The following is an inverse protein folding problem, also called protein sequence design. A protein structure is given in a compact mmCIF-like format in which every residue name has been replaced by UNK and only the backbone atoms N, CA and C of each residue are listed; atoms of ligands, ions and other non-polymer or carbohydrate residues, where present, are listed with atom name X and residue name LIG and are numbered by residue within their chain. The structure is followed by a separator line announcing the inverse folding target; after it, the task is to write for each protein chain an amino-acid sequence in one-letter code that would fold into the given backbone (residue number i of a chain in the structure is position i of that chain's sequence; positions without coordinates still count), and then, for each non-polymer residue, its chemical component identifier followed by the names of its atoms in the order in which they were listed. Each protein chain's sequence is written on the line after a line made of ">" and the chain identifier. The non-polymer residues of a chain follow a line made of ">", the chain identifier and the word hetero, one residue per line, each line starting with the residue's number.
data_IF_797244855617
#
_entry.id   IF_797244855617
#
_cell.length_a   1.000
_cell.length_b   1.000
_cell.length_c   1.000
_cell.angle_alpha   90.00
_cell.angle_beta   90.00
_cell.angle_gamma   90.00
#
_symmetry.space_group_name_H-M   'P 1'
#
loop_
_entity.id
_entity.type
_entity.pdbx_description
1 polymer ?
#
# COMPACT_ATOMS: atom_id res chain seq x y z
N UNK A 1 16.29 -1.32 23.17
CA UNK A 1 17.49 -1.84 23.55
C UNK A 1 17.17 -3.21 23.23
N UNK A 2 17.71 -3.69 21.83
CA UNK A 2 18.04 -4.94 21.11
C UNK A 2 16.47 -4.89 20.20
N UNK A 3 16.83 -5.25 18.98
CA UNK A 3 17.19 -6.62 18.81
C UNK A 3 17.25 -6.36 17.16
N UNK A 4 18.77 -6.45 16.74
CA UNK A 4 19.48 -6.67 15.97
C UNK A 4 19.56 -8.28 15.77
N UNK A 5 18.32 -8.80 15.12
CA UNK A 5 18.48 -10.07 15.23
C UNK A 5 19.30 -10.51 13.76
N UNK A 6 20.52 -10.91 13.43
CA UNK A 6 21.40 -11.29 12.49
C UNK A 6 22.36 -9.77 11.68
N UNK A 7 21.90 -8.99 12.41
CA UNK A 7 23.06 -7.81 11.26
C UNK A 7 21.80 -7.09 10.10
N UNK A 8 20.58 -7.26 9.95
CA UNK A 8 19.65 -6.95 9.17
C UNK A 8 18.78 -6.08 10.20
N UNK A 9 18.89 -4.48 9.61
CA UNK A 9 18.05 -4.00 10.48
C UNK A 9 16.84 -3.79 11.08
N UNK A 10 16.14 -3.56 11.67
CA UNK A 10 14.73 -3.82 12.50
C UNK A 10 13.79 -3.28 11.18
N UNK A 11 13.56 -4.50 10.42
CA UNK A 11 12.39 -4.56 9.22
C UNK A 11 11.24 -2.68 9.99
N UNK A 12 10.54 -2.35 9.28
CA UNK A 12 9.26 -1.38 9.74
C UNK A 12 8.32 -2.17 10.11
N UNK A 13 8.01 -3.91 10.23
CA UNK A 13 7.48 -4.23 10.79
C UNK A 13 7.97 -4.40 12.16
N UNK A 14 6.89 -4.06 13.74
CA UNK A 14 7.40 -4.34 14.81
C UNK A 14 7.92 -3.02 15.50
N UNK A 15 8.22 -1.56 14.60
CA UNK A 15 8.81 -0.21 14.84
C UNK A 15 7.20 0.25 15.75
N UNK A 16 7.85 1.18 16.08
CA UNK A 16 6.75 2.08 17.20
C UNK A 16 5.64 2.53 15.91
N UNK A 17 6.25 3.09 14.79
CA UNK A 17 5.34 3.97 13.92
C UNK A 17 4.40 2.79 13.00
N UNK A 18 4.91 2.03 13.06
CA UNK A 18 4.07 0.15 12.85
C UNK A 18 3.01 0.01 13.65
N UNK A 19 2.87 0.06 14.49
CA UNK A 19 1.69 0.03 16.10
C UNK A 19 1.27 0.79 16.18
N UNK A 20 1.84 2.22 15.96
CA UNK A 20 0.98 3.59 16.33
C UNK A 20 0.07 3.08 14.34
N UNK A 21 0.37 3.01 13.30
CA UNK A 21 -0.55 2.96 12.26
C UNK A 21 -1.59 1.90 12.44
N UNK A 22 -1.22 0.51 12.69
CA UNK A 22 -1.95 -0.17 13.16
C UNK A 22 -3.24 -0.02 14.62
N UNK A 23 -2.50 0.77 14.82
CA UNK A 23 -3.69 1.56 16.04
C UNK A 23 -4.87 2.63 15.25
N UNK A 24 -4.52 3.40 14.21
CA UNK A 24 -5.00 3.98 13.93
C UNK A 24 -6.22 3.17 12.71
N UNK A 25 -5.76 2.16 11.92
CA UNK A 25 -6.39 1.35 11.59
C UNK A 25 -7.97 0.90 12.20
N UNK A 26 -7.14 0.33 13.02
CA UNK A 26 -8.30 -0.30 14.67
C UNK A 26 -9.41 0.86 14.99
N UNK A 27 -9.09 1.80 14.90
CA UNK A 27 -9.51 3.11 15.38
C UNK A 27 -10.48 3.90 14.42
N UNK A 28 -9.92 3.93 13.76
CA UNK A 28 -11.22 4.48 11.95
C UNK A 28 -11.53 3.76 10.91
N UNK A 29 -11.14 2.40 11.23
CA UNK A 29 -11.39 1.16 10.06
C UNK A 29 -9.99 1.00 8.83
N UNK A 30 -9.68 0.26 8.30
CA UNK A 30 -8.71 0.49 7.15
C UNK A 30 -9.55 1.42 5.64
N UNK A 31 -10.44 1.19 5.41
CA UNK A 31 -11.37 2.32 4.16
C UNK A 31 -10.39 3.66 4.52
N UNK A 32 -10.99 4.19 5.49
CA UNK A 32 -11.00 5.82 5.99
C UNK A 32 -9.68 6.32 5.85
N UNK A 33 -8.63 4.71 6.85
CA UNK A 33 -6.96 5.11 6.57
C UNK A 33 -6.51 5.13 5.50
N UNK A 34 -6.86 4.52 4.35
CA UNK A 34 -6.70 4.03 3.37
C UNK A 34 -6.98 5.44 2.54
N UNK A 35 -7.61 6.01 2.39
CA UNK A 35 -8.64 7.83 1.88
C UNK A 35 -7.81 8.43 2.42
N UNK A 36 -7.38 8.60 3.76
CA UNK A 36 -6.23 9.33 4.43
C UNK A 36 -5.10 9.70 3.74
N UNK A 37 -4.52 8.49 3.47
CA UNK A 37 -2.89 8.39 3.09
C UNK A 37 -2.84 8.76 1.75
N UNK A 38 -3.77 7.96 0.58
CA UNK A 38 -3.71 8.38 -0.64
C UNK A 38 -4.11 10.04 -1.27
N UNK A 39 -4.86 10.70 -0.22
CA UNK A 39 -4.43 12.18 -0.58
C UNK A 39 -3.31 12.81 0.08
N UNK A 40 -2.71 12.28 0.55
CA UNK A 40 -1.54 12.43 0.75
C UNK A 40 -0.20 12.92 -0.33
N UNK A 41 0.25 14.09 -0.42
CA UNK A 41 1.51 14.34 -1.80
C UNK A 41 2.39 13.33 -1.64
N UNK A 42 2.99 12.88 -0.34
CA UNK A 42 4.47 11.90 -0.44
C UNK A 42 4.05 11.04 1.19
N UNK A 43 4.13 9.81 1.19
CA UNK A 43 3.73 8.82 2.17
C UNK A 43 5.41 8.53 2.93
N UNK A 44 5.17 8.25 3.99
CA UNK A 44 6.03 7.48 5.27
C UNK A 44 6.58 6.01 4.79
N UNK A 45 7.74 5.69 4.88
CA UNK A 45 7.81 3.91 4.76
C UNK A 45 6.53 3.26 5.61
N UNK A 46 6.34 3.60 6.53
CA UNK A 46 5.30 2.69 7.22
C UNK A 46 3.89 2.64 6.45
N UNK A 47 3.17 4.24 5.81
CA UNK A 47 2.01 4.04 5.05
C UNK A 47 2.42 3.13 4.04
N UNK A 48 3.49 3.64 3.33
CA UNK A 48 3.81 2.79 2.29
C UNK A 48 3.94 1.36 2.03
N UNK A 49 4.39 0.45 3.10
CA UNK A 49 4.45 -0.78 3.30
C UNK A 49 2.83 -0.91 4.04
N UNK A 50 2.21 -0.57 4.46
CA UNK A 50 0.74 -0.59 4.64
C UNK A 50 0.06 -0.63 3.57
N UNK A 51 0.27 0.15 2.58
CA UNK A 51 -0.99 0.28 1.63
C UNK A 51 -0.19 -1.12 1.10
N UNK A 52 0.79 -1.27 0.22
CA UNK A 52 1.14 -2.53 0.01
C UNK A 52 0.33 -4.02 0.83
N UNK A 53 0.20 -3.79 2.23
CA UNK A 53 -0.23 -4.83 3.13
C UNK A 53 -1.61 -5.25 2.32
N UNK A 54 -2.55 -4.00 2.26
CA UNK A 54 -3.41 -3.62 1.97
C UNK A 54 -3.73 -4.34 0.64
N UNK A 55 -3.43 -3.91 -0.63
CA UNK A 55 -3.06 -4.46 -2.00
C UNK A 55 -2.85 -5.47 -1.95
N UNK A 56 -2.15 -6.58 -1.25
CA UNK A 56 -1.60 -7.66 -1.07
C UNK A 56 -2.94 -8.90 -0.68
N UNK A 57 -3.99 -8.55 0.00
CA UNK A 57 -4.71 -8.59 0.88
C UNK A 57 -6.43 -8.62 -0.06
N UNK A 58 -5.69 -7.34 -1.14
CA UNK A 58 -7.18 -7.52 -1.40
C UNK A 58 -7.38 -8.37 -3.01
N UNK A 59 -5.72 -8.19 -3.83
CA UNK A 59 -5.80 -8.94 -4.50
C UNK A 59 -5.34 -10.72 -4.43
N UNK A 60 -5.12 -11.27 -3.32
CA UNK A 60 -4.74 -12.24 -2.72
C UNK A 60 -6.41 -13.21 -2.52
N UNK A 61 -7.70 -12.26 -1.89
CA UNK A 61 -8.88 -12.58 -1.63
C UNK A 61 -9.79 -12.92 -2.73
N UNK A 62 -9.04 -12.62 -4.02
CA UNK A 62 -9.94 -12.88 -5.13
C UNK A 62 -11.15 -12.14 -5.27
N UNK A 63 -11.28 -10.84 -4.46
CA UNK A 63 -12.65 -10.31 -4.25
C UNK A 63 -13.62 -9.96 -5.50
N UNK A 64 -14.59 -9.95 -5.16
CA UNK A 64 -15.79 -10.36 -6.08
C UNK A 64 -15.72 -9.04 -6.87
N UNK A 65 -15.72 -7.78 -6.61
CA UNK A 65 -16.04 -6.57 -7.03
C UNK A 65 -14.67 -6.29 -7.82
N UNK A 66 -13.45 -6.93 -7.06
CA UNK A 66 -12.62 -6.36 -8.12
C UNK A 66 -12.19 -7.52 -9.47
N UNK A 67 -13.03 -8.55 -9.50
CA UNK A 67 -13.18 -9.57 -10.74
C UNK A 67 -14.29 -8.91 -11.84
N UNK A 68 -14.92 -7.33 -11.49
CA UNK A 68 -15.61 -6.90 -12.36
C UNK A 68 -14.61 -5.89 -12.98
N UNK A 69 -13.75 -5.49 -12.66
CA UNK A 69 -12.61 -4.76 -13.25
C UNK A 69 -12.01 -5.67 -14.57
N UNK A 70 -11.51 -4.30 -15.79
CA UNK A 70 -10.81 -5.31 -16.97
C UNK A 70 -9.04 -5.63 -16.69
N UNK A 71 -9.62 -7.31 -17.31
CA UNK A 71 -8.06 -7.69 -16.88
C UNK A 71 -7.08 -7.10 -17.19
N UNK A 72 -6.84 -6.09 -18.08
CA UNK A 72 -6.11 -5.11 -18.51
C UNK A 72 -5.78 -4.36 -16.83
N UNK A 73 -6.39 -3.76 -16.75
CA UNK A 73 -6.45 -3.29 -15.32
C UNK A 73 -5.88 -3.65 -13.84
N UNK A 74 -6.33 -4.74 -13.59
CA UNK A 74 -5.78 -5.66 -13.39
C UNK A 74 -4.52 -5.97 -12.83
N UNK A 75 -3.71 -6.10 -14.51
CA UNK A 75 -2.81 -6.33 -14.60
C UNK A 75 -1.78 -5.27 -14.46
N UNK A 76 -2.41 -4.00 -14.93
CA UNK A 76 -1.58 -2.84 -14.30
C UNK A 76 -1.37 -2.42 -13.65
N UNK A 77 -2.20 -3.05 -12.19
CA UNK A 77 -2.27 -2.96 -10.66
C UNK A 77 -1.85 -3.77 -9.83
N UNK A 78 -1.40 -4.65 -10.53
CA UNK A 78 -0.09 -5.84 -9.94
C UNK A 78 1.09 -5.42 -10.72
N UNK A 79 1.50 -5.05 -11.69
CA UNK A 79 2.52 -4.38 -12.19
C UNK A 79 2.74 -3.22 -11.27
N UNK A 80 1.99 -2.42 -10.74
CA UNK A 80 2.34 -1.24 -10.16
C UNK A 80 3.11 -1.34 -8.70
N UNK A 81 1.93 -2.63 -7.92
CA UNK A 81 2.54 -3.31 -6.72
C UNK A 81 3.10 -3.73 -6.72
N UNK A 82 4.40 -4.72 -7.53
CA UNK A 82 5.09 -5.39 -7.97
C UNK A 82 6.67 -4.37 -7.86
N UNK A 83 6.34 -3.01 -9.18
CA UNK A 83 7.34 -1.70 -9.20
C UNK A 83 7.53 -1.79 -7.56
N UNK A 84 6.09 -1.23 -7.14
CA UNK A 84 6.76 -0.27 -6.11
C UNK A 84 7.30 -1.38 -4.80
N UNK A 85 7.27 -2.32 -4.58
CA UNK A 85 7.65 -3.69 -4.11
C UNK A 85 9.37 -3.86 -4.18
N UNK A 86 9.53 -4.25 -5.64
CA UNK A 86 10.84 -4.14 -6.21
C UNK A 86 11.71 -2.85 -5.77
N UNK A 87 11.18 -1.63 -5.79
CA UNK A 87 11.80 -0.43 -4.91
C UNK A 87 12.08 -0.28 -3.98
N UNK A 88 11.46 -1.01 -3.15
CA UNK A 88 11.64 -0.80 -1.57
C UNK A 88 12.36 -2.30 -0.97
N UNK A 89 12.39 -3.30 -1.72
CA UNK A 89 12.98 -4.46 -1.39
C UNK A 89 14.28 -4.52 -1.94
N UNK A 90 14.19 -3.75 -2.83
CA UNK A 90 16.11 -3.46 -3.58
C UNK A 90 17.10 -1.98 -2.54
N UNK A 91 16.36 -1.59 -1.85
CA UNK A 91 16.81 -0.61 -0.93
C UNK A 91 16.58 -0.71 0.28
N UNK A 92 17.51 -2.21 0.64
CA UNK A 92 17.17 -2.25 2.22
C UNK A 92 18.03 -1.75 3.15
N UNK A 93 17.86 -0.44 3.50
CA UNK A 93 17.84 0.54 3.87
C UNK A 93 18.87 1.98 3.99
N UNK A 94 18.63 2.42 2.82
CA UNK A 94 18.33 3.93 2.73
C UNK A 94 17.11 5.04 2.89
N UNK A 95 17.31 5.92 2.78
CA UNK A 95 15.91 6.66 2.41
C UNK A 95 15.74 7.04 1.04
N UNK A 96 14.29 7.01 0.56
CA UNK A 96 14.00 6.74 -0.32
C UNK A 96 14.32 8.49 -0.87
N UNK A 97 15.23 8.67 -1.74
CA UNK A 97 14.64 10.10 -2.45
C UNK A 97 13.40 10.62 -2.71
N UNK A 98 13.71 12.03 -2.84
CA UNK A 98 11.78 12.66 -2.90
C UNK A 98 11.13 12.30 -4.08
N UNK A 99 12.03 12.16 -5.30
CA UNK A 99 11.70 11.77 -6.73
C UNK A 99 10.92 10.27 -6.74
N UNK A 100 12.21 9.41 -6.15
CA UNK A 100 11.48 7.86 -6.04
C UNK A 100 10.28 7.66 -4.89
N UNK A 101 10.37 8.64 -3.83
CA UNK A 101 9.17 8.62 -2.94
C UNK A 101 8.22 9.15 -3.76
N UNK A 102 8.43 10.01 -4.67
CA UNK A 102 6.86 10.57 -5.37
C UNK A 102 6.24 9.77 -6.25
N UNK A 103 7.65 9.11 -7.25
CA UNK A 103 7.20 7.91 -8.16
C UNK A 103 6.36 6.64 -7.67
N UNK A 104 6.73 6.39 -6.07
CA UNK A 104 6.35 5.13 -5.60
C UNK A 104 4.76 5.19 -4.92
N UNK A 105 4.53 6.65 -4.53
CA UNK A 105 3.03 7.28 -3.78
C UNK A 105 2.30 7.27 -4.86
N UNK A 106 2.92 7.58 -6.17
CA UNK A 106 2.01 7.44 -7.28
C UNK A 106 1.53 6.50 -8.03
N UNK A 107 2.19 5.52 -8.21
CA UNK A 107 2.23 3.71 -8.22
C UNK A 107 0.94 3.78 -7.65
N UNK A 108 1.30 3.63 -6.22
CA UNK A 108 1.01 2.78 -5.10
C UNK A 108 -0.72 3.26 -5.14
N UNK A 109 -0.77 4.36 -5.42
CA UNK A 109 -1.97 5.06 -5.37
C UNK A 109 -3.04 5.24 -6.87
N UNK A 110 -2.36 4.66 -8.12
CA UNK A 110 -2.75 4.64 -8.90
C UNK A 110 -3.47 2.85 -8.82
N UNK A 111 -2.61 1.99 -8.09
CA UNK A 111 -2.93 0.52 -7.62
C UNK A 111 -3.82 0.22 -6.96
N UNK A 112 -4.62 1.48 -6.13
CA UNK A 112 -6.02 1.57 -5.26
C UNK A 112 -7.00 1.66 -5.78
N UNK A 113 -6.93 1.42 -7.43
CA UNK A 113 -8.09 1.72 -8.32
C UNK A 113 -9.10 0.77 -7.62
N UNK A 114 -10.58 0.34 -7.65
CA UNK A 114 -10.94 -0.62 -7.43
C UNK A 114 -10.90 -1.03 -5.73
N UNK A 115 -10.12 -0.47 -4.79
CA UNK A 115 -10.07 -0.40 -3.36
C UNK A 115 -10.87 0.83 -2.64
N UNK A 116 -10.15 1.80 -3.47
CA UNK A 116 -10.79 2.95 -2.90
C UNK A 116 -12.13 3.13 -2.88
N UNK A 117 -12.76 4.11 -1.93
CA UNK A 117 -14.25 4.38 -1.80
C UNK A 117 -15.12 4.88 -2.97
N UNK A 118 -14.65 5.56 -3.47
CA UNK A 118 -15.06 6.41 -4.74
C UNK A 118 -14.94 5.43 -5.70
N UNK A 119 -13.85 4.60 -6.15
CA UNK A 119 -13.48 3.41 -7.16
C UNK A 119 -14.54 2.21 -6.78
N UNK A 120 -14.61 1.85 -6.11
CA UNK A 120 -15.84 0.71 -5.14
C UNK A 120 -16.71 0.93 -5.98
N UNK A 121 -17.49 2.46 -5.35
CA UNK A 121 -18.84 2.64 -5.65
C UNK A 121 -18.88 2.64 -7.29
N UNK A 122 -17.61 2.72 -8.22
CA UNK A 122 -17.63 2.58 -9.72
C UNK A 122 -17.97 0.81 -9.65
N UNK A 123 -17.11 0.34 -9.33
CA UNK A 123 -17.31 -1.41 -9.98
C UNK A 123 -19.00 -1.49 -9.15
N UNK A 124 -19.24 -1.08 -8.53
CA UNK A 124 -20.72 -1.15 -7.95
C UNK A 124 -22.10 -1.13 -8.74
N UNK A 125 -21.82 0.05 -9.94
CA UNK A 125 -22.55 0.56 -10.59
C UNK A 125 -22.32 -0.57 -12.25
N UNK A 126 -21.28 -1.14 -12.35
CA UNK A 126 -20.73 -2.23 -13.73
C UNK A 126 -21.66 -3.55 -13.33
N UNK A 127 -22.84 -3.55 -14.11
CA UNK A 127 -23.35 -4.48 -14.20
C UNK A 127 -23.10 -6.17 -14.95
#
# INVERSE_FOLDING_TARGET
>A
MEDNIFGIPATVFGSKEWNDIEKREYEIGPEQLLDEITKQKTWSNVEILWVLKRLIYFYGKKDALLKKAPPERLMTNMMDVLRAFYIVFDIGDPELDENLRSYVCTKLGDATWGIGSSTREYLYKIK
#
